data_IF_299259355171
#
_entry.id   IF_299259355171
#
_cell.length_a   1.000
_cell.length_b   1.000
_cell.length_c   1.000
_cell.angle_alpha   90.00
_cell.angle_beta   90.00
_cell.angle_gamma   90.00
#
_symmetry.space_group_name_H-M   'P 1'
#
loop_
_entity.id
_entity.type
_entity.pdbx_description
1 polymer ?
#
# COMPACT_ATOMS: atom_id res chain seq x y z
N UNK A 1 -36.39 5.20 -23.92
CA UNK A 1 -35.14 4.99 -25.10
C UNK A 1 -34.13 6.06 -25.29
N UNK A 2 -32.81 5.60 -24.12
CA UNK A 2 -32.38 7.44 -24.22
C UNK A 2 -31.39 6.81 -24.77
N UNK A 3 -30.93 7.38 -26.16
CA UNK A 3 -29.87 7.85 -27.02
C UNK A 3 -29.07 8.22 -26.68
N UNK A 4 -27.93 7.59 -26.14
CA UNK A 4 -26.74 8.03 -25.03
C UNK A 4 -25.74 8.55 -26.47
N UNK A 5 -25.54 9.53 -26.52
CA UNK A 5 -24.91 10.72 -27.70
C UNK A 5 -23.70 9.85 -27.71
N UNK A 6 -23.16 8.60 -28.81
CA UNK A 6 -21.35 8.74 -28.81
C UNK A 6 -20.26 9.62 -28.91
N UNK A 7 -19.97 10.39 -27.92
CA UNK A 7 -18.85 11.17 -27.92
C UNK A 7 -17.99 11.50 -28.76
N UNK A 8 -17.59 11.77 -29.56
CA UNK A 8 -16.73 11.86 -30.63
C UNK A 8 -14.89 11.58 -30.43
N UNK A 9 -15.11 10.24 -31.41
CA UNK A 9 -13.74 9.42 -31.04
C UNK A 9 -12.33 10.32 -30.80
N UNK A 10 -12.17 11.30 -31.39
CA UNK A 10 -10.43 11.68 -31.73
C UNK A 10 -10.29 12.60 -30.15
N UNK A 11 -11.22 13.19 -29.67
CA UNK A 11 -10.73 13.86 -27.92
C UNK A 11 -10.38 12.62 -27.24
N UNK A 12 -10.76 11.05 -27.62
CA UNK A 12 -10.60 9.87 -26.75
C UNK A 12 -9.15 9.46 -26.69
N UNK A 13 -8.72 9.75 -27.77
CA UNK A 13 -7.03 9.00 -27.93
C UNK A 13 -5.76 9.76 -27.59
N UNK A 14 -5.88 11.47 -26.98
CA UNK A 14 -5.07 12.23 -26.91
C UNK A 14 -5.20 11.97 -25.40
N UNK A 15 -6.45 12.44 -25.07
CA UNK A 15 -6.66 12.46 -23.70
C UNK A 15 -6.98 10.76 -22.55
N UNK A 16 -6.95 9.79 -23.29
CA UNK A 16 -6.50 8.62 -22.67
C UNK A 16 -4.93 8.04 -23.21
N UNK A 17 -4.52 8.86 -23.92
CA UNK A 17 -2.89 8.68 -23.71
C UNK A 17 -2.48 9.54 -22.54
N UNK A 18 -2.74 10.57 -22.56
CA UNK A 18 -2.23 11.38 -21.11
C UNK A 18 -2.41 10.57 -19.90
N UNK A 19 -3.83 10.54 -19.57
CA UNK A 19 -3.46 9.79 -18.51
C UNK A 19 -2.66 8.43 -18.40
N UNK A 20 -2.71 7.64 -19.51
CA UNK A 20 -2.15 6.42 -19.76
C UNK A 20 -0.64 7.10 -19.15
N UNK A 21 0.11 7.73 -19.52
CA UNK A 21 1.32 8.56 -19.58
C UNK A 21 1.78 9.52 -18.03
N UNK A 22 0.75 9.45 -17.56
CA UNK A 22 0.47 10.30 -16.63
C UNK A 22 0.57 9.07 -15.20
N UNK A 23 -0.61 8.01 -15.56
CA UNK A 23 -0.62 6.84 -14.44
C UNK A 23 0.91 6.47 -14.61
N UNK A 24 1.41 6.17 -15.51
CA UNK A 24 2.85 5.19 -15.94
C UNK A 24 3.59 6.28 -15.48
N UNK A 25 3.96 7.51 -15.17
CA UNK A 25 4.79 8.30 -14.50
C UNK A 25 4.88 8.26 -13.03
N UNK A 26 3.60 8.23 -12.69
CA UNK A 26 3.06 8.09 -11.30
C UNK A 26 3.99 6.84 -10.52
N UNK A 27 3.36 5.84 -11.08
CA UNK A 27 4.00 3.67 -11.14
C UNK A 27 5.72 4.04 -11.30
N UNK A 28 6.53 4.89 -11.98
CA UNK A 28 7.84 4.38 -11.91
C UNK A 28 8.30 5.34 -10.81
N UNK A 29 7.74 7.08 -10.60
CA UNK A 29 8.06 7.54 -9.72
C UNK A 29 8.10 7.09 -8.14
N UNK A 30 6.75 6.32 -7.89
CA UNK A 30 6.43 5.76 -6.38
C UNK A 30 7.49 4.70 -6.58
N UNK A 31 7.95 3.76 -7.51
CA UNK A 31 8.72 2.38 -7.35
C UNK A 31 10.01 2.99 -7.26
N UNK A 32 10.62 4.11 -7.62
CA UNK A 32 11.95 4.53 -8.23
C UNK A 32 12.21 5.45 -6.44
N UNK A 33 11.16 5.99 -6.00
CA UNK A 33 11.27 6.23 -4.66
C UNK A 33 11.31 5.02 -3.46
N UNK A 34 10.64 4.24 -3.77
CA UNK A 34 10.25 2.93 -2.82
C UNK A 34 11.97 1.81 -2.83
N UNK A 35 12.88 1.87 -4.01
CA UNK A 35 13.47 1.30 -4.45
C UNK A 35 14.48 2.02 -3.69
N UNK A 36 14.55 3.12 -3.99
CA UNK A 36 15.90 4.25 -3.44
C UNK A 36 16.09 4.38 -2.06
N UNK A 37 14.81 4.02 -1.36
CA UNK A 37 14.65 4.35 -0.22
C UNK A 37 15.05 2.58 0.83
N UNK A 38 14.98 1.69 -0.12
CA UNK A 38 15.36 0.52 0.32
C UNK A 38 16.99 -0.16 0.38
N UNK A 39 17.46 1.11 -0.97
CA UNK A 39 18.89 0.61 -0.90
C UNK A 39 19.48 1.54 0.11
N UNK A 40 18.84 2.68 0.50
CA UNK A 40 19.69 3.27 1.95
C UNK A 40 19.60 2.51 3.00
N UNK A 41 18.07 2.00 3.37
CA UNK A 41 17.93 0.96 4.52
C UNK A 41 19.22 -0.27 3.98
N UNK A 42 19.43 -1.00 3.34
CA UNK A 42 20.04 -2.02 2.98
C UNK A 42 21.75 -1.89 3.31
N UNK A 43 22.46 -0.66 2.59
CA UNK A 43 23.28 0.34 3.60
C UNK A 43 23.93 0.28 4.74
N UNK A 44 22.58 1.30 4.94
CA UNK A 44 22.92 1.38 6.54
C UNK A 44 22.74 0.08 7.16
N UNK A 45 21.87 -0.72 7.43
CA UNK A 45 21.64 -2.47 7.50
C UNK A 45 22.68 -2.92 7.52
N UNK A 46 23.68 -2.79 6.62
CA UNK A 46 24.77 -3.66 6.24
C UNK A 46 26.21 -3.30 6.87
N UNK A 47 26.43 -1.73 7.32
CA UNK A 47 27.07 -1.12 8.12
C UNK A 47 26.60 -1.27 9.17
N UNK A 48 25.71 -1.60 9.66
CA UNK A 48 25.30 -1.62 11.06
C UNK A 48 25.81 -3.34 11.61
N UNK A 49 25.64 -4.25 10.79
CA UNK A 49 26.02 -5.09 10.81
C UNK A 49 27.46 -5.62 11.07
N UNK A 50 28.29 -4.75 10.29
CA UNK A 50 29.68 -4.84 10.18
C UNK A 50 29.70 -4.40 11.72
N UNK A 51 29.11 -3.20 12.05
CA UNK A 51 29.80 -3.13 13.29
C UNK A 51 29.53 -3.51 14.55
N UNK A 52 28.45 -4.64 14.22
CA UNK A 52 28.19 -5.19 16.11
C UNK A 52 28.57 -6.31 16.09
N UNK A 53 28.88 -7.52 14.68
CA UNK A 53 29.16 -8.88 14.41
C UNK A 53 30.48 -8.46 14.17
N UNK A 54 31.53 -7.52 13.27
CA UNK A 54 33.02 -7.87 13.00
C UNK A 54 33.41 -7.44 13.88
N UNK A 55 34.80 -8.55 14.22
CA UNK A 55 35.73 -8.60 15.09
C UNK A 55 36.46 -6.99 15.20
N UNK A 56 37.17 -6.44 15.86
CA UNK A 56 37.36 -5.25 15.59
C UNK A 56 38.96 -5.31 15.24
N UNK A 57 39.96 -6.29 15.84
CA UNK A 57 41.00 -6.76 14.88
C UNK A 57 40.87 -6.77 13.20
N UNK A 58 39.69 -7.38 12.74
CA UNK A 58 39.55 -7.71 11.68
C UNK A 58 39.35 -5.73 10.68
N UNK A 59 38.43 -5.17 11.83
CA UNK A 59 38.30 -3.82 10.95
C UNK A 59 39.71 -3.14 11.49
N UNK A 60 40.22 -3.17 11.94
CA UNK A 60 41.29 -2.29 12.27
C UNK A 60 42.68 -3.02 11.83
N UNK A 61 42.44 -4.40 11.15
CA UNK A 61 43.48 -4.92 10.08
C UNK A 61 43.08 -4.21 8.46
N UNK A 62 41.95 -4.02 8.60
CA UNK A 62 41.47 -3.72 7.07
C UNK A 62 41.61 -2.05 6.80
N UNK A 63 41.43 -1.75 8.10
CA UNK A 63 41.58 -0.36 8.15
C UNK A 63 43.36 0.26 7.90
N UNK A 64 44.70 -0.49 8.53
CA UNK A 64 45.69 -0.41 8.60
C UNK A 64 46.09 -0.87 7.17
N UNK A 65 46.09 -2.32 6.60
CA UNK A 65 46.27 -2.85 4.98
C UNK A 65 45.23 -1.23 4.14
N UNK A 66 44.50 -0.91 3.97
CA UNK A 66 43.68 0.42 3.20
C UNK A 66 44.51 1.71 3.75
N UNK A 67 44.94 1.97 4.51
CA UNK A 67 45.86 3.31 4.62
C UNK A 67 47.34 2.85 4.13
N UNK A 68 47.91 1.63 4.66
CA UNK A 68 49.25 1.35 3.64
C UNK A 68 49.26 1.39 2.29
N UNK A 69 47.97 0.92 2.02
CA UNK A 69 47.84 0.65 0.58
C UNK A 69 47.57 2.51 0.14
N UNK A 70 47.17 3.46 0.78
CA UNK A 70 47.15 4.69 0.28
C UNK A 70 47.95 5.48 -0.05
N UNK A 71 48.84 5.34 1.15
CA UNK A 71 50.10 5.58 1.40
C UNK A 71 51.53 5.25 0.72
N UNK A 72 51.26 3.99 0.34
CA UNK A 72 52.21 4.03 -1.06
C UNK A 72 52.03 4.21 -1.98
N UNK A 73 51.08 4.90 -2.57
CA UNK A 73 50.75 6.08 -3.33
C UNK A 73 51.41 7.53 -3.79
N UNK A 74 51.74 7.91 -2.91
CA UNK A 74 52.93 9.12 -2.46
C UNK A 74 53.56 8.97 -1.77
N UNK A 75 54.35 7.79 -0.73
CA UNK A 75 55.57 7.57 0.02
C UNK A 75 56.41 6.40 -0.08
N UNK A 76 57.79 6.29 -0.65
CA UNK A 76 58.49 5.28 -0.64
C UNK A 76 58.56 4.55 0.22
N UNK A 77 58.69 3.39 -0.25
CA UNK A 77 58.43 2.09 1.00
C UNK A 77 59.05 2.01 1.88
N UNK A 78 60.07 2.80 2.07
CA UNK A 78 61.62 3.22 3.32
C UNK A 78 60.76 3.82 4.31
N UNK A 79 59.44 4.35 4.03
CA UNK A 79 58.73 4.92 5.19
C UNK A 79 58.54 4.39 6.28
N UNK A 80 58.65 4.63 7.16
CA UNK A 80 58.42 3.98 8.83
C UNK A 80 56.52 4.23 9.13
N UNK A 81 56.19 2.94 9.01
CA UNK A 81 54.86 2.92 9.35
C UNK A 81 54.56 2.17 10.77
N UNK A 82 54.20 2.67 11.73
CA UNK A 82 53.33 2.67 13.25
C UNK A 82 51.84 1.43 12.87
N UNK A 83 51.73 0.50 13.26
CA UNK A 83 50.72 -0.55 13.37
C UNK A 83 50.67 -0.65 14.59
N UNK A 84 49.63 -0.75 15.53
CA UNK A 84 49.16 -1.26 16.49
C UNK A 84 48.09 -2.13 16.24
N UNK A 85 48.81 -3.40 16.70
CA UNK A 85 48.13 -5.31 16.91
C UNK A 85 48.22 -5.76 18.16
N UNK A 86 47.10 -5.51 18.51
CA UNK A 86 46.44 -6.38 20.01
C UNK A 86 47.28 -5.76 21.28
N UNK A 87 47.33 -4.08 20.92
CA UNK A 87 47.65 -3.09 22.15
C UNK A 87 49.10 -3.60 21.97
N UNK A 88 49.89 -3.79 20.76
CA UNK A 88 51.33 -3.18 20.98
C UNK A 88 51.46 -2.75 19.61
N UNK A 89 52.57 -1.73 19.51
CA UNK A 89 53.24 -0.55 18.24
C UNK A 89 54.33 -1.89 17.70
N UNK A 90 53.64 -1.69 16.25
CA UNK A 90 54.65 -2.67 15.86
C UNK A 90 55.47 -1.52 14.54
N UNK A 91 56.62 -1.12 14.64
CA UNK A 91 57.45 -0.43 13.71
C UNK A 91 57.95 -0.94 12.45
N UNK A 92 57.66 -0.57 11.69
CA UNK A 92 57.51 -1.41 10.41
C UNK A 92 57.86 -0.44 8.86
N UNK A 93 58.69 -1.22 8.04
CA UNK A 93 58.84 -0.74 6.49
C UNK A 93 57.89 -0.13 6.15
N UNK A 94 57.20 0.50 5.43
CA UNK A 94 56.04 0.82 4.36
C UNK A 94 56.24 -0.79 3.43
N UNK A 95 57.10 -1.18 2.91
CA UNK A 95 57.25 -2.69 2.12
C UNK A 95 56.69 -3.87 2.60
N UNK A 96 57.29 -4.17 4.50
CA UNK A 96 57.34 -5.23 4.71
C UNK A 96 55.71 -5.15 5.44
N UNK A 97 55.05 -4.39 5.54
CA UNK A 97 53.71 -4.07 5.96
C UNK A 97 52.42 -3.98 4.74
N UNK A 98 52.85 -3.85 3.44
CA UNK A 98 52.67 -4.27 2.37
C UNK A 98 52.40 -5.96 1.98
N UNK A 99 52.79 -6.52 2.28
CA UNK A 99 53.66 -8.27 2.06
C UNK A 99 52.77 -8.69 2.97
N UNK A 100 52.54 -7.77 4.39
CA UNK A 100 52.03 -8.88 5.70
C UNK A 100 50.81 -9.73 5.49
N UNK A 101 51.46 -11.50 5.85
CA UNK A 101 49.54 -11.97 5.58
C UNK A 101 48.92 -11.91 6.58
N UNK A 102 49.35 -11.50 7.75
CA UNK A 102 48.25 -11.08 8.46
C UNK A 102 46.99 -9.83 8.25
N UNK A 103 47.60 -8.89 7.92
CA UNK A 103 46.39 -7.81 7.30
C UNK A 103 46.42 -8.13 6.00
N UNK A 104 46.48 -8.72 5.17
CA UNK A 104 46.33 -9.17 3.82
C UNK A 104 44.95 -10.41 4.28
N UNK A 105 45.21 -11.37 5.15
CA UNK A 105 44.09 -12.26 5.46
C UNK A 105 43.04 -11.64 6.36
N UNK A 106 43.06 -10.28 6.89
CA UNK A 106 41.98 -9.31 7.64
C UNK A 106 41.26 -8.62 6.89
N UNK A 107 42.15 -8.24 5.89
CA UNK A 107 41.33 -7.69 4.44
C UNK A 107 40.38 -8.66 3.79
N UNK A 108 41.19 -10.04 3.53
CA UNK A 108 39.87 -11.20 2.84
C UNK A 108 39.14 -11.38 3.60
N UNK A 109 39.15 -11.59 5.10
CA UNK A 109 37.99 -12.07 5.79
C UNK A 109 37.40 -10.79 5.78
N UNK A 110 37.70 -9.20 5.99
CA UNK A 110 36.81 -8.48 5.93
C UNK A 110 35.88 -8.30 4.82
N UNK A 111 36.46 -8.37 3.62
CA UNK A 111 35.62 -8.46 1.94
C UNK A 111 34.28 -9.76 2.14
N UNK A 112 34.91 -10.91 3.13
CA UNK A 112 33.92 -12.09 3.14
C UNK A 112 32.75 -11.89 3.61
N UNK A 113 33.20 -11.25 4.96
CA UNK A 113 32.08 -10.72 6.18
C UNK A 113 30.97 -10.01 5.27
N UNK A 114 31.73 -8.74 5.08
CA UNK A 114 31.04 -7.48 4.60
C UNK A 114 30.07 -8.05 3.11
N UNK A 115 30.42 -8.93 2.08
CA UNK A 115 29.23 -9.30 0.96
C UNK A 115 28.62 -10.27 2.30
N UNK A 116 28.59 -11.00 3.24
CA UNK A 116 27.77 -11.82 3.42
C UNK A 116 26.97 -10.86 4.19
N UNK A 117 26.81 -9.82 5.21
CA UNK A 117 25.96 -9.07 5.37
C UNK A 117 25.50 -7.95 4.31
N UNK A 118 25.93 -7.89 3.28
CA UNK A 118 25.32 -7.00 2.21
C UNK A 118 24.38 -8.40 1.69
N UNK A 119 24.59 -9.58 1.66
CA UNK A 119 24.08 -10.26 1.23
C UNK A 119 22.20 -10.37 1.69
N UNK A 120 22.41 -10.68 3.13
CA UNK A 120 21.84 -11.06 4.36
C UNK A 120 20.73 -9.77 4.21
N UNK A 121 21.06 -8.52 3.98
CA UNK A 121 20.65 -7.30 4.17
C UNK A 121 19.91 -6.85 2.96
N UNK A 122 20.51 -7.80 1.67
CA UNK A 122 19.64 -7.29 0.10
C UNK A 122 18.23 -8.52 0.27
N UNK A 123 18.43 -9.30 1.06
CA UNK A 123 17.56 -10.44 1.18
C UNK A 123 16.25 -9.70 2.15
N UNK A 124 16.70 -9.07 3.25
CA UNK A 124 15.96 -8.58 4.09
C UNK A 124 14.91 -7.12 3.54
N UNK A 125 15.96 -6.52 2.55
CA UNK A 125 15.44 -5.70 1.51
C UNK A 125 13.79 -6.01 0.82
N UNK A 126 14.41 -7.29 -0.12
CA UNK A 126 13.43 -8.04 -0.77
C UNK A 126 12.42 -7.88 -0.45
N UNK A 127 12.19 -8.51 1.20
CA UNK A 127 10.96 -8.75 1.59
C UNK A 127 10.69 -7.66 2.34
N UNK A 128 11.46 -6.70 2.74
CA UNK A 128 10.59 -5.20 2.90
C UNK A 128 9.47 -4.94 1.59
N UNK A 129 10.65 -4.65 0.23
CA UNK A 129 9.49 -4.26 -0.64
C UNK A 129 8.13 -5.11 -1.29
N UNK A 130 8.74 -6.14 -1.21
CA UNK A 130 6.97 -7.19 -1.22
C UNK A 130 6.49 -6.74 0.00
N UNK A 131 6.49 -6.49 1.02
CA UNK A 131 5.93 -6.01 2.02
C UNK A 131 4.78 -5.13 2.02
N UNK A 132 6.07 -4.02 1.78
CA UNK A 132 5.62 -2.33 1.23
C UNK A 132 4.36 -2.57 -0.03
N UNK A 133 5.11 -3.03 -0.97
CA UNK A 133 4.11 -3.62 -2.61
C UNK A 133 2.99 -4.17 -2.19
N UNK A 134 2.77 -5.35 -1.44
CA UNK A 134 1.30 -5.70 -0.78
C UNK A 134 0.72 -4.65 -0.12
N UNK A 135 1.04 -4.12 0.77
CA UNK A 135 0.32 -2.65 1.71
C UNK A 135 -0.19 -1.98 1.19
N UNK A 136 0.40 -1.25 -0.26
CA UNK A 136 0.49 -0.32 -1.41
C UNK A 136 -0.41 -1.03 -2.15
N UNK A 137 -0.70 -1.70 -2.38
CA UNK A 137 -1.78 -2.34 -3.33
C UNK A 137 -3.43 -2.63 -2.61
N UNK A 138 -3.16 -3.13 -1.24
CA UNK A 138 -4.15 -3.55 -0.44
C UNK A 138 -4.97 -2.12 0.09
N UNK A 139 -4.12 -0.72 0.68
CA UNK A 139 -4.55 0.11 0.78
C UNK A 139 -5.59 1.16 -0.93
N UNK A 140 -4.21 0.61 -1.86
CA UNK A 140 -5.09 1.11 -2.93
C UNK A 140 -6.44 0.54 -3.51
N UNK A 141 -6.71 -0.95 -3.16
CA UNK A 141 -7.84 -1.39 -3.50
C UNK A 141 -8.96 -0.82 -2.40
N UNK A 142 -8.55 -0.67 -1.15
CA UNK A 142 -9.71 0.22 -0.61
C UNK A 142 -10.29 1.89 -0.50
N UNK A 143 -9.21 2.03 -1.17
CA UNK A 143 -9.80 2.91 -1.74
C UNK A 143 -10.17 3.91 -2.97
N UNK A 144 -9.85 2.51 -3.76
CA UNK A 144 -10.37 2.32 -5.37
C UNK A 144 -12.07 1.71 -5.19
N UNK A 145 -12.61 0.98 -3.74
CA UNK A 145 -13.71 0.77 -3.64
C UNK A 145 -14.68 1.84 -4.02
N UNK A 146 -15.62 1.72 -4.98
CA UNK A 146 -16.49 3.08 -5.54
C UNK A 146 -17.56 2.95 -4.18
N UNK A 147 -17.40 4.16 -3.44
CA UNK A 147 -18.13 4.70 -1.70
C UNK A 147 -19.38 5.53 -2.98
N UNK A 148 -20.36 5.10 -2.36
CA UNK A 148 -21.30 5.56 -2.90
C UNK A 148 -21.46 6.81 -2.82
N UNK A 149 -20.96 8.46 -3.11
CA UNK A 149 -21.12 9.80 -2.71
C UNK A 149 -22.40 10.06 -2.27
N UNK A 150 -23.01 9.90 -3.18
CA UNK A 150 -24.32 10.53 -2.29
C UNK A 150 -25.62 10.48 -3.88
N UNK A 151 -27.01 10.28 -3.20
CA UNK A 151 -28.26 10.07 -4.35
C UNK A 151 -29.14 9.05 -4.22
N UNK A 152 -29.20 8.52 -4.96
CA UNK A 152 -30.34 7.38 -4.86
C UNK A 152 -30.07 6.43 -5.27
N UNK A 153 -29.91 5.23 -4.38
CA UNK A 153 -29.48 3.87 -4.20
C UNK A 153 -30.24 3.09 -4.66
N UNK A 154 -30.18 2.11 -5.93
CA UNK A 154 -30.99 1.20 -6.22
C UNK A 154 -30.73 -0.36 -5.36
N UNK A 155 -31.82 -0.85 -4.42
CA UNK A 155 -31.19 -1.52 -3.48
C UNK A 155 -32.78 -2.59 -3.70
N UNK A 156 -32.42 -4.35 -4.24
CA UNK A 156 -33.72 -4.75 -3.95
C UNK A 156 -34.54 -4.69 -2.82
N UNK A 157 -35.91 -5.27 -2.80
CA UNK A 157 -36.82 -5.25 -2.18
C UNK A 157 -36.33 -6.15 -0.62
N UNK A 158 -36.09 -7.07 -0.28
CA UNK A 158 -35.53 -7.84 0.71
C UNK A 158 -34.14 -7.00 1.00
N UNK A 159 -33.35 -6.65 0.25
CA UNK A 159 -32.13 -5.97 0.97
C UNK A 159 -32.84 -4.34 1.32
N UNK A 160 -33.43 -3.82 1.11
CA UNK A 160 -33.98 -2.38 1.43
C UNK A 160 -35.18 -2.94 2.94
N UNK A 161 -35.58 -3.86 3.15
CA UNK A 161 -36.08 -4.52 4.01
C UNK A 161 -35.19 -4.64 5.24
N UNK A 162 -34.07 -5.17 5.07
CA UNK A 162 -33.17 -5.79 5.72
C UNK A 162 -32.53 -4.71 6.65
N UNK A 163 -32.00 -3.69 5.45
CA UNK A 163 -31.37 -2.23 5.99
C UNK A 163 -32.26 -2.05 7.01
N UNK A 164 -33.66 -1.53 6.84
CA UNK A 164 -35.03 -0.71 7.47
C UNK A 164 -35.41 -1.30 9.18
N UNK A 165 -35.02 -3.04 8.63
CA UNK A 165 -35.01 -3.47 9.91
C UNK A 165 -33.93 -3.24 10.41
N UNK A 166 -32.75 -3.20 10.35
CA UNK A 166 -31.14 -2.87 11.25
C UNK A 166 -31.13 -1.53 11.44
N UNK A 167 -32.09 -0.46 11.34
CA UNK A 167 -32.00 0.97 10.94
C UNK A 167 -32.89 1.03 12.42
N UNK A 168 -33.95 0.00 12.73
CA UNK A 168 -34.87 0.44 13.51
C UNK A 168 -36.36 1.24 12.92
N UNK A 169 -36.39 1.39 11.11
CA UNK A 169 -37.32 2.78 10.62
C UNK A 169 -37.92 1.74 9.76
N UNK A 170 -38.47 0.43 9.96
CA UNK A 170 -39.14 0.11 9.45
C UNK A 170 -40.37 -0.03 9.95
N UNK A 171 -41.59 0.32 8.90
CA UNK A 171 -43.07 0.44 9.29
C UNK A 171 -43.58 -1.24 9.94
N UNK A 172 -44.88 -0.90 10.72
CA UNK A 172 -45.53 -1.74 10.22
C UNK A 172 -46.07 -2.77 9.40
N UNK A 173 -46.42 -2.08 8.18
CA UNK A 173 -46.70 -1.91 7.03
C UNK A 173 -46.31 -3.16 6.04
N UNK A 174 -45.87 -4.01 5.68
CA UNK A 174 -46.08 -5.13 4.86
C UNK A 174 -46.63 -5.56 3.28
N UNK A 175 -46.21 -4.96 2.43
CA UNK A 175 -46.85 -5.09 1.02
C UNK A 175 -45.86 -6.39 0.72
N UNK A 176 -47.14 -7.35 0.43
CA UNK A 176 -46.89 -8.83 -0.03
C UNK A 176 -45.51 -9.25 0.52
N UNK A 177 -45.55 -9.00 2.48
CA UNK A 177 -45.15 -10.19 3.06
C UNK A 177 -43.74 -9.06 3.27
N UNK A 178 -43.16 -7.81 2.37
CA UNK A 178 -42.06 -7.41 2.42
C UNK A 178 -42.21 -5.51 2.93
N UNK A 179 -41.56 -5.44 3.88
CA UNK A 179 -41.55 -4.06 4.64
C UNK A 179 -40.99 -2.98 4.23
N UNK A 180 -41.22 -2.56 3.20
CA UNK A 180 -40.03 -1.84 2.17
C UNK A 180 -40.27 -0.21 2.45
N UNK A 181 -41.21 0.28 3.47
CA UNK A 181 -41.92 1.42 3.86
C UNK A 181 -40.89 1.43 5.07
N UNK A 182 -40.28 2.87 4.98
CA UNK A 182 -39.74 3.43 6.80
C UNK A 182 -41.40 3.92 7.36
N UNK A 183 -40.61 3.99 8.93
CA UNK A 183 -41.49 4.01 10.09
C UNK A 183 -42.32 5.91 9.44
N UNK A 184 -43.51 5.79 10.07
CA UNK A 184 -44.04 6.83 9.85
C UNK A 184 -44.42 7.22 8.66
N UNK A 185 -44.22 6.71 6.76
CA UNK A 185 -44.46 6.96 5.97
C UNK A 185 -46.13 7.60 5.88
N UNK A 186 -46.86 7.07 6.58
CA UNK A 186 -48.46 7.18 6.88
C UNK A 186 -48.83 7.91 6.54
N UNK A 187 -47.77 9.63 7.35
CA UNK A 187 -48.20 10.82 7.20
C UNK A 187 -47.32 11.55 6.33
N UNK A 188 -46.13 11.13 5.20
CA UNK A 188 -45.26 11.82 4.33
C UNK A 188 -46.64 11.63 2.92
N UNK A 189 -48.22 11.55 2.83
CA UNK A 189 -48.60 11.20 1.84
C UNK A 189 -47.46 10.10 0.76
N UNK A 190 -48.48 9.53 -0.32
CA UNK A 190 -48.03 8.52 -0.65
C UNK A 190 -48.46 8.77 -2.48
N UNK A 191 -47.42 9.08 -3.50
CA UNK A 191 -47.89 8.53 -4.41
C UNK A 191 -47.87 7.18 -5.32
N UNK A 192 -48.81 6.59 -6.07
CA UNK A 192 -48.79 5.68 -6.59
C UNK A 192 -49.24 6.14 -8.20
N UNK A 193 -47.89 6.22 -8.74
CA UNK A 193 -47.80 5.85 -10.19
C UNK A 193 -47.92 5.07 -11.18
N UNK A 194 -48.16 5.12 -12.53
CA UNK A 194 -48.28 4.17 -12.98
C UNK A 194 -49.28 3.78 -14.48
N UNK A 195 -49.24 2.99 -15.47
CA UNK A 195 -50.22 3.17 -16.53
C UNK A 195 -51.65 2.32 -15.92
N UNK A 196 -52.89 2.36 -16.97
CA UNK A 196 -53.77 1.74 -16.71
C UNK A 196 -53.30 0.08 -16.57
N UNK A 197 -53.99 -0.73 -15.80
CA UNK A 197 -53.54 -2.03 -15.64
C UNK A 197 -52.19 -2.46 -15.17
N UNK A 198 -51.51 -1.13 -14.74
CA UNK A 198 -50.43 -1.56 -13.52
C UNK A 198 -50.77 -2.16 -12.63
N UNK A 199 -51.81 -2.46 -11.93
CA UNK A 199 -51.90 -2.73 -10.39
C UNK A 199 -52.40 -1.68 -9.78
N UNK A 200 -52.02 -0.57 -9.81
CA UNK A 200 -52.80 0.93 -8.69
C UNK A 200 -53.50 0.56 -7.94
N UNK A 201 -54.62 0.29 -8.50
CA UNK A 201 -55.88 -0.54 -7.47
C UNK A 201 -55.56 -1.51 -7.03
N UNK A 202 -55.36 -2.27 -7.04
CA UNK A 202 -54.26 -3.41 -6.41
C UNK A 202 -53.74 -3.49 -5.01
N UNK A 203 -52.90 -2.37 -5.65
CA UNK A 203 -52.08 -1.58 -4.32
C UNK A 203 -52.66 -0.97 -3.42
N UNK A 204 -53.69 -0.28 -3.76
CA UNK A 204 -54.38 0.62 -3.15
C UNK A 204 -55.47 0.25 -1.68
N UNK A 205 -55.85 -1.19 -2.45
CA UNK A 205 -56.55 -2.33 -1.26
C UNK A 205 -56.12 -3.03 -0.54
N UNK A 206 -54.52 -3.22 -0.68
CA UNK A 206 -53.57 -3.54 -0.12
C UNK A 206 -53.82 -2.56 1.08
N UNK A 207 -53.27 -1.32 1.13
CA UNK A 207 -53.16 -0.62 1.57
C UNK A 207 -54.49 -0.67 3.05
N UNK A 208 -55.50 -0.29 1.97
CA UNK A 208 -57.13 -0.43 2.90
C UNK A 208 -57.99 -1.30 3.65
N UNK A 209 -56.94 -2.38 3.17
CA UNK A 209 -57.09 -3.86 4.26
C UNK A 209 -56.41 -3.31 5.43
N UNK A 210 -54.93 -2.70 5.32
CA UNK A 210 -54.46 -2.73 6.46
C UNK A 210 -54.54 -1.43 7.39
N UNK A 211 -55.23 -0.68 6.73
CA UNK A 211 -55.82 0.92 8.01
C UNK A 211 -57.12 -0.12 8.53
N UNK A 212 -58.00 -0.91 7.65
CA UNK A 212 -58.85 -1.57 7.85
C UNK A 212 -58.97 -2.61 9.64
N UNK A 213 -57.43 -3.32 9.34
CA UNK A 213 -57.12 -4.47 10.53
C UNK A 213 -56.56 -3.73 11.12
N UNK A 214 -56.12 -2.20 11.30
CA UNK A 214 -56.11 -1.47 12.47
C UNK A 214 -57.19 -0.52 13.27
N UNK A 215 -58.63 -0.56 12.27
CA UNK A 215 -59.28 0.01 13.37
C UNK A 215 -59.45 1.81 12.39
N UNK A 216 -58.53 2.42 12.06
CA UNK A 216 -58.07 3.18 11.24
C UNK A 216 -59.17 3.93 10.22
N UNK A 217 -59.99 5.18 10.26
CA UNK A 217 -60.81 5.51 8.91
C UNK A 217 -60.02 6.17 7.77
N UNK A 218 -60.29 5.63 6.54
CA UNK A 218 -60.17 6.20 5.02
C UNK A 218 -61.60 7.02 4.75
N UNK A 219 -61.17 7.96 3.83
CA UNK A 219 -61.93 8.28 2.96
C UNK A 219 -61.63 8.10 1.80
N UNK A 220 -62.42 7.75 0.72
CA UNK A 220 -62.43 6.60 -0.78
C UNK A 220 -63.10 7.50 -1.66
N UNK A 221 -62.39 8.55 -2.46
CA UNK A 221 -63.41 9.15 -3.74
C UNK A 221 -63.40 8.06 -4.86
#
# INVERSE_FOLDING_TARGET
MTLNPKRTKGSNYTRGGQILFHNLRMFLQINAALIRWTCFGVLILTALLCYLFLDKDTLMGAYYYWINQTVSVFRPESHVMQTEWQGTVYTSTLGSQLQNPILIAANSRFWLWTQIYLLISCVIGIVFLSVAMWYFKKKGDEQTEEHFIRGMQKATPKELAKQLKKDKRQSDFKLDGIGIFKERFEVQHLLLDGTTGAGKSVALRKFLTWIRERGDKAIIY
#
